data_IF_728682433296
#
_entry.id   IF_728682433296
#
_cell.length_a   1.000
_cell.length_b   1.000
_cell.length_c   1.000
_cell.angle_alpha   90.00
_cell.angle_beta   90.00
_cell.angle_gamma   90.00
#
_symmetry.space_group_name_H-M   'P 1'
#
loop_
_entity.id
_entity.type
_entity.pdbx_description
1 polymer ?
#
# COMPACT_ATOMS: atom_id res chain seq x y z
N UNK A 1 -21.01 7.46 -9.36
CA UNK A 1 -19.62 6.64 -9.13
C UNK A 1 -19.36 6.17 -9.96
N UNK A 2 -17.87 5.96 -10.29
CA UNK A 2 -17.23 5.71 -11.67
C UNK A 2 -16.12 4.83 -10.69
N UNK A 3 -15.89 3.35 -11.77
CA UNK A 3 -15.00 2.62 -11.40
C UNK A 3 -14.19 2.03 -12.38
N UNK A 4 -12.84 2.08 -12.36
CA UNK A 4 -12.37 1.39 -13.27
C UNK A 4 -11.16 0.42 -13.09
N UNK A 5 -10.61 -0.85 -13.60
CA UNK A 5 -9.87 -1.49 -13.69
C UNK A 5 -8.49 -1.17 -14.58
N UNK A 6 -7.22 -1.01 -13.61
CA UNK A 6 -5.94 -0.22 -14.56
C UNK A 6 -4.97 -1.98 -15.13
N UNK A 7 -4.79 -2.81 -14.09
CA UNK A 7 -4.26 -3.39 -14.22
C UNK A 7 -4.79 -5.15 -13.24
N UNK A 8 -4.41 -6.27 -13.16
CA UNK A 8 -4.92 -7.15 -12.46
C UNK A 8 -4.55 -7.13 -10.78
N UNK A 9 -3.44 -6.29 -10.17
CA UNK A 9 -3.63 -6.07 -9.15
C UNK A 9 -4.20 -4.30 -8.70
N UNK A 10 -4.63 -3.33 -9.67
CA UNK A 10 -4.71 -1.85 -9.74
C UNK A 10 -6.35 -1.79 -9.93
N UNK A 11 -7.02 -1.44 -8.57
CA UNK A 11 -8.42 -0.75 -9.44
C UNK A 11 -8.78 0.87 -8.72
N UNK A 12 -9.81 1.47 -9.12
CA UNK A 12 -10.04 2.20 -8.95
C UNK A 12 -11.47 2.98 -8.97
N UNK A 13 -11.32 3.47 -7.52
CA UNK A 13 -13.53 3.52 -7.52
C UNK A 13 -12.89 5.31 -7.23
N UNK A 14 -13.70 6.23 -8.64
CA UNK A 14 -14.12 7.47 -8.08
C UNK A 14 -15.39 7.92 -7.75
N UNK A 15 -15.69 8.69 -6.37
CA UNK A 15 -16.85 8.44 -6.02
C UNK A 15 -17.10 10.43 -5.62
N UNK A 16 -18.27 10.83 -6.51
CA UNK A 16 -18.64 11.84 -5.99
C UNK A 16 -20.06 11.70 -5.19
N UNK A 17 -19.51 13.22 -4.08
CA UNK A 17 -20.95 13.30 -3.32
C UNK A 17 -20.46 14.39 -2.62
N UNK A 18 -21.71 15.30 -2.98
CA UNK A 18 -22.32 16.38 -2.26
C UNK A 18 -21.37 17.59 -2.67
N UNK A 19 -20.83 17.75 -3.96
CA UNK A 19 -19.93 18.84 -4.61
C UNK A 19 -17.99 17.91 -4.21
N UNK A 20 -18.04 16.89 -3.21
CA UNK A 20 -16.84 16.42 -2.74
C UNK A 20 -16.20 15.04 -4.21
N UNK A 21 -15.19 14.91 -4.49
CA UNK A 21 -14.87 13.65 -5.29
C UNK A 21 -13.87 12.89 -4.11
N UNK A 22 -13.68 11.29 -3.80
CA UNK A 22 -13.26 11.05 -3.27
C UNK A 22 -12.46 10.07 -4.37
N UNK A 23 -10.96 10.01 -4.52
CA UNK A 23 -10.81 8.45 -5.17
C UNK A 23 -10.26 7.44 -3.85
N UNK A 24 -10.40 6.03 -4.60
CA UNK A 24 -10.26 5.00 -3.64
C UNK A 24 -9.50 4.44 -4.59
N UNK A 25 -7.98 3.94 -4.12
CA UNK A 25 -7.23 2.62 -4.94
C UNK A 25 -7.33 1.71 -4.27
N UNK A 26 -7.40 0.42 -4.70
CA UNK A 26 -7.61 -0.82 -4.07
C UNK A 26 -6.46 -1.41 -5.36
N UNK A 27 -5.54 -1.91 -4.10
CA UNK A 27 -3.86 -2.73 -4.43
C UNK A 27 -4.31 -3.82 -4.00
N UNK A 28 -3.29 -4.69 -4.74
CA UNK A 28 -3.06 -6.08 -4.81
C UNK A 28 -1.56 -6.56 -5.45
N UNK A 29 -1.13 -6.83 -4.33
CA UNK A 29 0.55 -6.96 -4.89
C UNK A 29 0.76 -7.66 -5.38
N UNK A 30 1.47 -8.48 -6.46
CA UNK A 30 1.56 -9.93 -6.74
C UNK A 30 2.61 -10.14 -5.52
N UNK A 31 2.33 -11.54 -5.63
CA UNK A 31 3.48 -12.36 -4.72
C UNK A 31 4.90 -11.97 -4.56
N UNK A 32 5.41 -12.19 -3.62
CA UNK A 32 6.96 -12.08 -3.65
C UNK A 32 7.70 -13.27 -4.36
N UNK A 33 8.22 -13.29 -5.99
CA UNK A 33 8.63 -14.26 -6.78
C UNK A 33 8.59 -13.87 -8.63
N UNK A 34 7.65 -12.64 -8.42
CA UNK A 34 7.57 -12.27 -9.99
C UNK A 34 8.86 -11.56 -10.28
N UNK A 35 8.80 -11.43 -11.89
CA UNK A 35 9.93 -10.41 -11.65
C UNK A 35 9.92 -9.24 -11.72
N UNK A 36 11.20 -8.52 -11.98
CA UNK A 36 11.72 -7.26 -11.50
C UNK A 36 10.79 -6.45 -11.82
N UNK A 37 11.04 -6.12 -13.39
CA UNK A 37 9.98 -5.50 -14.16
C UNK A 37 8.48 -5.34 -14.00
N UNK A 38 7.59 -6.45 -13.44
CA UNK A 38 6.37 -6.53 -13.06
C UNK A 38 5.89 -5.72 -12.32
N UNK A 39 6.93 -5.61 -11.23
CA UNK A 39 7.45 -4.77 -9.54
C UNK A 39 7.16 -3.41 -10.41
N UNK A 40 8.34 -3.20 -11.24
CA UNK A 40 8.53 -1.88 -11.42
C UNK A 40 7.46 -1.01 -12.08
N UNK A 41 6.97 -2.15 -13.28
CA UNK A 41 5.61 -1.56 -14.06
C UNK A 41 4.38 -1.59 -12.78
N UNK A 42 4.37 -2.05 -11.59
CA UNK A 42 2.97 -1.86 -10.81
C UNK A 42 3.24 -0.47 -10.20
N UNK A 43 4.44 -0.18 -9.80
CA UNK A 43 5.11 1.03 -9.26
C UNK A 43 4.38 2.25 -9.67
N UNK A 44 5.13 2.10 -10.95
CA UNK A 44 4.87 2.96 -12.23
C UNK A 44 3.21 3.63 -12.46
N UNK A 45 2.61 2.71 -12.69
CA UNK A 45 1.08 2.32 -13.25
C UNK A 45 0.30 3.07 -11.44
N UNK A 46 1.00 2.50 -10.52
CA UNK A 46 0.08 3.30 -9.13
C UNK A 46 0.37 4.56 -9.57
N UNK A 47 1.94 4.95 -9.52
CA UNK A 47 2.50 6.70 -9.58
C UNK A 47 1.56 7.13 -10.70
N UNK A 48 1.66 7.01 -11.74
CA UNK A 48 0.80 7.85 -12.47
C UNK A 48 -0.94 7.54 -12.40
N UNK A 49 -1.64 6.92 -11.56
CA UNK A 49 -2.87 6.97 -10.90
C UNK A 49 -3.08 7.95 -10.02
N UNK A 50 -1.75 8.00 -9.04
CA UNK A 50 -2.21 9.22 -8.11
C UNK A 50 -1.72 10.84 -8.76
N UNK A 51 -0.64 10.51 -9.55
CA UNK A 51 -0.25 11.95 -10.83
C UNK A 51 -1.87 12.84 -11.29
N UNK A 52 -2.37 11.76 -11.87
CA UNK A 52 -3.87 11.92 -12.33
C UNK A 52 -4.82 12.30 -11.36
N UNK A 53 -4.76 12.55 -10.05
CA UNK A 53 -5.89 12.66 -9.55
C UNK A 53 -5.31 14.23 -9.13
N UNK A 54 -6.71 15.03 -9.32
CA UNK A 54 -6.70 16.77 -9.08
C UNK A 54 -6.30 16.67 -7.63
N UNK A 55 -5.27 17.63 -7.44
CA UNK A 55 -4.88 18.13 -5.88
C UNK A 55 -6.30 18.81 -4.89
N UNK A 56 -7.32 18.84 -5.54
CA UNK A 56 -8.79 18.70 -4.65
C UNK A 56 -9.64 17.57 -4.38
N UNK A 57 -9.03 16.60 -4.72
CA UNK A 57 -9.70 15.26 -5.12
C UNK A 57 -9.18 15.00 -3.57
N UNK A 58 -10.03 13.98 -2.46
CA UNK A 58 -9.84 13.27 -1.52
C UNK A 58 -8.47 11.83 -2.03
N UNK A 59 -7.96 12.04 -1.79
CA UNK A 59 -7.61 9.97 -1.91
C UNK A 59 -6.89 9.01 -0.71
N UNK A 60 -7.30 7.71 -1.67
CA UNK A 60 -7.23 7.11 -0.52
C UNK A 60 -7.05 5.55 -0.67
N UNK A 61 -5.82 5.15 -0.47
CA UNK A 61 -5.07 3.99 -1.08
C UNK A 61 -5.02 2.65 -0.03
N UNK A 62 -6.08 1.86 -0.18
CA UNK A 62 -6.17 0.55 0.34
C UNK A 62 -5.85 -0.84 -0.01
N UNK A 63 -5.41 -1.64 0.26
CA UNK A 63 -5.04 -3.16 -0.47
C UNK A 63 -3.63 -3.96 0.47
N UNK A 64 -3.61 -5.08 -0.20
CA UNK A 64 -2.04 -5.71 0.10
C UNK A 64 -0.73 -5.35 -0.54
N UNK A 65 0.22 -4.33 0.00
CA UNK A 65 1.24 -4.32 -1.04
C UNK A 65 2.50 -5.12 -0.80
N UNK A 66 1.69 -6.65 0.07
CA UNK A 66 2.96 -7.45 0.69
C UNK A 66 4.43 -7.10 1.10
N UNK A 67 4.95 -5.89 1.37
CA UNK A 67 5.54 -4.87 2.16
C UNK A 67 5.79 -5.08 3.19
N UNK A 68 6.72 -5.29 3.78
CA UNK A 68 7.07 -4.73 5.31
C UNK A 68 7.56 -3.78 5.46
N UNK A 69 6.92 -2.81 6.17
CA UNK A 69 7.55 -1.14 6.41
C UNK A 69 9.03 -1.48 7.52
N UNK A 70 8.74 -2.63 8.01
CA UNK A 70 10.00 -2.84 9.52
C UNK A 70 8.85 -2.36 10.66
N UNK A 71 9.55 -2.41 11.67
CA UNK A 71 9.24 -1.90 13.19
C UNK A 71 9.46 -0.46 13.50
N UNK A 72 10.02 -0.07 13.04
CA UNK A 72 11.03 0.88 13.52
C UNK A 72 10.72 2.34 11.97
N UNK A 73 10.38 2.98 12.29
CA UNK A 73 10.13 4.81 11.22
C UNK A 73 11.88 4.68 10.63
N UNK A 74 12.56 4.81 11.38
CA UNK A 74 14.00 4.66 10.38
C UNK A 74 14.23 6.13 9.78
N UNK A 75 13.79 7.25 10.04
CA UNK A 75 13.90 8.02 9.22
C UNK A 75 12.51 8.36 8.68
N UNK A 76 11.57 7.67 8.60
CA UNK A 76 9.94 7.81 8.11
C UNK A 76 9.36 8.78 9.10
N UNK A 77 9.26 8.93 9.73
CA UNK A 77 8.59 9.90 11.24
C UNK A 77 7.21 10.33 10.53
N UNK A 78 7.54 10.84 9.61
CA UNK A 78 6.36 11.55 8.78
C UNK A 78 4.77 11.04 8.30
N UNK A 79 5.61 9.89 7.96
CA UNK A 79 4.51 8.87 7.34
C UNK A 79 4.48 7.26 8.13
N UNK A 80 5.18 7.16 8.54
CA UNK A 80 5.54 5.55 9.10
C UNK A 80 4.81 6.08 10.77
N UNK A 81 3.81 5.33 11.31
CA UNK A 81 3.17 5.62 12.63
C UNK A 81 4.08 4.81 13.40
N UNK A 82 4.20 5.03 15.12
CA UNK A 82 5.12 4.10 15.80
C UNK A 82 4.98 2.05 15.99
N UNK A 83 3.87 1.80 15.09
CA UNK A 83 3.76 0.43 14.96
C UNK A 83 3.44 -0.03 13.89
N UNK A 84 5.04 -0.78 13.56
CA UNK A 84 5.18 -0.89 11.99
C UNK A 84 5.69 -2.73 12.48
N UNK A 85 5.67 -3.54 11.96
CA UNK A 85 5.82 -4.98 11.94
C UNK A 85 6.81 -5.73 11.15
N UNK A 86 7.69 -6.51 11.37
CA UNK A 86 8.96 -7.41 10.48
C UNK A 86 10.00 -6.39 10.37
N UNK A 87 10.86 -7.00 9.37
CA UNK A 87 12.31 -6.75 9.10
C UNK A 87 11.93 -5.78 7.63
N UNK A 88 11.91 -4.87 7.43
CA UNK A 88 12.07 -3.37 6.73
C UNK A 88 12.48 -4.41 5.60
N UNK A 89 11.67 -4.97 4.25
CA UNK A 89 11.99 -5.48 3.12
C UNK A 89 11.82 -4.20 1.51
N UNK A 90 12.60 -4.38 0.44
CA UNK A 90 12.58 -3.76 -0.23
C UNK A 90 11.06 -3.18 -0.63
N UNK A 91 9.99 -3.91 -1.13
CA UNK A 91 8.71 -3.76 -1.32
C UNK A 91 8.46 -2.24 0.10
N UNK A 92 8.81 -3.00 1.36
CA UNK A 92 8.22 -1.71 2.13
C UNK A 92 9.01 -0.47 1.99
N UNK A 93 10.33 -0.48 1.74
CA UNK A 93 11.03 0.51 1.33
C UNK A 93 9.92 1.33 0.28
N UNK A 94 10.08 0.80 -0.71
CA UNK A 94 9.27 1.48 -2.06
C UNK A 94 7.67 1.97 -1.74
N UNK A 95 6.92 1.38 -0.32
CA UNK A 95 5.83 2.21 0.16
C UNK A 95 6.08 3.00 0.73
N UNK A 96 7.24 3.25 1.52
CA UNK A 96 7.54 4.56 2.64
C UNK A 96 7.96 5.71 1.60
N UNK A 97 9.11 5.07 0.78
CA UNK A 97 8.99 6.61 -0.58
C UNK A 97 8.01 7.08 -1.04
N UNK A 98 6.94 6.47 -1.65
CA UNK A 98 6.00 6.15 -2.14
C UNK A 98 4.91 7.35 -1.10
N UNK A 99 4.64 7.04 0.10
CA UNK A 99 3.92 7.67 0.73
C UNK A 99 4.20 8.61 0.86
N UNK A 100 5.68 9.20 1.16
CA UNK A 100 6.43 10.22 1.42
C UNK A 100 6.43 11.06 0.07
N UNK A 101 6.70 10.96 -0.96
CA UNK A 101 6.23 11.53 -2.26
C UNK A 101 5.15 12.39 -2.39
N UNK A 102 4.03 11.65 -1.97
CA UNK A 102 2.60 12.26 -1.71
C UNK A 102 1.85 12.60 -0.58
N UNK A 103 3.14 12.50 0.14
CA UNK A 103 2.70 13.38 1.64
C UNK A 103 1.41 12.20 2.26
N UNK A 104 1.06 11.25 1.89
CA UNK A 104 0.64 9.93 2.62
C UNK A 104 0.74 9.80 3.90
N UNK A 105 0.01 9.20 4.59
CA UNK A 105 0.27 8.31 6.13
C UNK A 105 -0.23 7.15 5.69
N UNK A 106 0.69 6.14 6.10
CA UNK A 106 0.52 4.64 6.76
C UNK A 106 -0.63 4.69 7.60
N UNK A 107 -1.97 4.35 7.40
CA UNK A 107 -2.53 3.95 8.44
C UNK A 107 -2.23 2.70 9.19
N UNK A 108 -1.87 1.75 8.66
CA UNK A 108 -1.51 0.65 9.02
C UNK A 108 -0.64 0.59 10.03
N UNK A 109 0.28 1.71 10.15
CA UNK A 109 1.20 1.57 11.40
C UNK A 109 0.99 2.92 12.21
N UNK A 110 -0.09 3.40 12.17
CA UNK A 110 -0.84 4.58 13.13
C UNK A 110 -1.50 3.68 14.45
N UNK A 111 -1.95 2.59 13.70
CA UNK A 111 -3.04 1.46 14.68
C UNK A 111 -2.42 0.80 15.77
N UNK A 112 -2.59 0.40 16.96
CA UNK A 112 -1.53 -0.77 17.78
C UNK A 112 -2.49 -1.73 17.45
N UNK A 113 -1.67 -2.98 16.73
CA UNK A 113 -2.27 -4.18 16.48
C UNK A 113 -2.39 -4.75 17.49
N UNK A 114 -3.19 -5.88 18.24
CA UNK A 114 -2.79 -6.56 18.93
C UNK A 114 -2.02 -8.09 18.54
N UNK A 115 -1.07 -7.94 19.32
CA UNK A 115 -0.15 -9.08 19.22
C UNK A 115 -0.47 -10.70 18.72
N UNK A 116 -1.66 -11.12 18.78
CA UNK A 116 -2.11 -12.26 17.97
C UNK A 116 -2.21 -12.14 17.12
N UNK A 117 -2.82 -11.22 15.99
CA UNK A 117 -3.12 -11.32 14.65
C UNK A 117 -2.07 -10.17 14.07
N UNK A 118 -1.13 -10.23 14.05
CA UNK A 118 0.21 -9.05 13.45
C UNK A 118 0.10 -9.28 11.55
N UNK A 119 0.02 -11.23 11.34
CA UNK A 119 -0.23 -11.16 9.77
C UNK A 119 -1.34 -11.95 9.53
N UNK A 120 -2.09 -11.12 8.77
CA UNK A 120 -3.26 -11.52 7.61
C UNK A 120 -2.80 -13.38 7.09
N UNK A 121 -1.68 -13.89 6.91
CA UNK A 121 -1.71 -15.32 6.31
C UNK A 121 0.25 -15.21 6.67
N UNK A 122 -0.07 -17.02 7.11
CA UNK A 122 1.22 -17.72 7.52
C UNK A 122 1.35 -18.57 6.64
N UNK A 123 2.33 -18.96 5.64
CA UNK A 123 2.62 -19.79 4.59
C UNK A 123 2.85 -21.47 6.37
N UNK A 124 2.40 -22.19 5.87
CA UNK A 124 2.41 -22.92 7.11
C UNK A 124 3.97 -24.34 7.21
N UNK A 125 4.46 -24.32 7.92
CA UNK A 125 5.46 -25.70 8.13
C UNK A 125 5.04 -26.69 7.58
N UNK A 126 5.40 -26.92 6.18
CA UNK A 126 4.65 -28.46 6.04
C UNK A 126 6.21 -29.40 6.85
N UNK A 127 5.81 -30.08 8.24
CA UNK A 127 6.39 -31.58 8.72
C UNK A 127 6.00 -32.14 7.60
N UNK A 128 7.47 -33.21 7.31
CA UNK A 128 7.03 -34.25 6.54
C UNK A 128 7.41 -35.33 7.52
N UNK A 129 6.93 -36.04 7.96
CA UNK A 129 6.44 -37.52 8.35
C UNK A 129 7.33 -38.59 7.44
#
# INVERSE_FOLDING_TARGET
>A
MEVRKVNDGLMTIKLVVGGFTLNIISVYAHRAGLDEEVKRCFWKDLDEMVCDIRHIEKLSIGGDFNGHIGATSGGYDDVHGSFGFGDRKGEGMSLLDFSRAFDLVIANSSFPKKREHPVTFRFGDRDSD
#
